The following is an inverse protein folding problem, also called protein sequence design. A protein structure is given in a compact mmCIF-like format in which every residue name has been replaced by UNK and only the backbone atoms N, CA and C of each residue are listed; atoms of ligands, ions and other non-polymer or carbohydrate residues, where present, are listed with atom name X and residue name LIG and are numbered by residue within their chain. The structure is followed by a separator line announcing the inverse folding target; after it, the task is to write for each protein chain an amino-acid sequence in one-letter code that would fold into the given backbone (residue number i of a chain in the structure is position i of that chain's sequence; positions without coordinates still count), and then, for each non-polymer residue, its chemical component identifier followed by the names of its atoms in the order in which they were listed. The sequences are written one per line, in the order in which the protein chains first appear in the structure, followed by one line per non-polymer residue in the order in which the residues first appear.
data_IF_514699694654
#
_entry.id   IF_514699694654
#
_cell.length_a   1.000
_cell.length_b   1.000
_cell.length_c   1.000
_cell.angle_alpha   90.00
_cell.angle_beta   90.00
_cell.angle_gamma   90.00
#
_symmetry.space_group_name_H-M   'P 1'
#
loop_
_entity.id
_entity.type
_entity.pdbx_description
1 polymer ?
#
# COMPACT_ATOMS: atom_id res chain seq x y z
N UNK A 1 16.30 9.78 31.15
CA UNK A 1 15.62 11.25 30.87
C UNK A 1 14.01 10.35 30.67
N UNK A 2 12.91 11.19 30.90
CA UNK A 2 11.61 10.81 31.26
C UNK A 2 10.74 11.49 30.00
N UNK A 3 10.41 10.05 29.32
CA UNK A 3 9.78 10.24 28.22
C UNK A 3 7.67 10.90 28.39
N UNK A 4 6.94 11.69 27.76
CA UNK A 4 5.82 12.47 28.55
C UNK A 4 5.47 12.00 27.56
N UNK A 5 4.03 11.25 27.62
CA UNK A 5 2.75 10.92 26.66
C UNK A 5 1.66 11.54 27.01
N UNK A 6 1.15 12.11 25.41
CA UNK A 6 -0.01 13.02 25.61
C UNK A 6 -1.16 12.38 25.33
N UNK A 7 -2.14 12.50 26.05
CA UNK A 7 -4.04 12.17 26.26
C UNK A 7 -4.57 13.30 26.00
N UNK A 8 -5.80 13.59 25.53
CA UNK A 8 -6.42 14.84 25.42
C UNK A 8 -7.98 14.54 25.56
N UNK A 9 -8.38 14.51 26.95
CA UNK A 9 -9.81 14.21 27.16
C UNK A 9 -10.39 15.22 27.18
N UNK A 10 -11.33 15.55 26.50
CA UNK A 10 -12.93 16.49 26.19
C UNK A 10 -13.56 16.19 27.28
N UNK A 11 -14.22 17.72 27.87
CA UNK A 11 -14.89 17.74 28.72
C UNK A 11 -15.83 18.73 28.31
N UNK A 12 -17.12 18.47 27.86
CA UNK A 12 -18.26 19.86 27.79
C UNK A 12 -18.65 20.48 28.67
N UNK A 13 -18.36 21.79 28.63
CA UNK A 13 -18.84 22.73 29.72
C UNK A 13 -19.69 23.50 29.13
N UNK A 14 -20.97 23.93 29.49
CA UNK A 14 -22.29 23.89 29.41
C UNK A 14 -22.16 25.87 29.27
N UNK A 15 -20.91 26.38 29.55
CA UNK A 15 -20.64 27.83 29.29
C UNK A 15 -19.88 28.04 28.11
N UNK A 16 -20.39 28.47 26.68
CA UNK A 16 -19.49 29.07 25.99
C UNK A 16 -17.83 29.30 25.27
N UNK A 17 -17.27 28.65 25.75
CA UNK A 17 -15.89 28.40 25.24
C UNK A 17 -14.72 27.01 25.89
N UNK A 18 -14.39 26.50 25.11
CA UNK A 18 -13.93 24.82 25.26
C UNK A 18 -12.70 25.81 25.52
N UNK A 19 -11.97 26.11 27.34
CA UNK A 19 -10.95 25.62 27.51
C UNK A 19 -9.99 24.22 27.32
N UNK A 20 -8.95 23.94 26.48
CA UNK A 20 -8.03 22.75 26.42
C UNK A 20 -7.27 22.76 27.80
N UNK A 21 -7.82 21.98 28.72
CA UNK A 21 -6.90 21.36 30.06
C UNK A 21 -5.89 20.65 29.49
N UNK A 22 -4.31 20.77 29.55
CA UNK A 22 -3.99 20.21 29.20
C UNK A 22 -3.29 19.34 30.63
N UNK A 23 -3.67 18.06 30.73
CA UNK A 23 -3.35 17.38 32.30
C UNK A 23 -2.51 16.31 31.82
N UNK A 24 -1.13 16.61 32.47
CA UNK A 24 0.00 15.72 31.94
C UNK A 24 0.21 14.51 33.42
N UNK A 25 -0.48 13.28 33.15
CA UNK A 25 -0.85 12.57 33.43
C UNK A 25 0.96 11.72 33.74
N UNK A 26 1.07 11.49 35.24
CA UNK A 26 2.54 10.99 35.16
C UNK A 26 2.27 9.31 34.81
N UNK A 27 3.57 9.17 33.81
CA UNK A 27 3.60 7.81 33.32
C UNK A 27 3.59 6.66 34.13
N UNK A 28 3.67 7.04 35.77
CA UNK A 28 3.26 5.77 36.65
C UNK A 28 1.57 5.94 36.66
N UNK A 29 1.10 6.48 36.65
CA UNK A 29 -0.57 6.75 36.91
C UNK A 29 -1.03 6.54 35.62
N UNK A 30 -0.04 6.39 34.26
CA UNK A 30 -1.25 6.05 33.23
C UNK A 30 -0.78 4.34 33.34
N UNK A 31 0.13 3.73 34.29
CA UNK A 31 0.42 2.23 34.12
C UNK A 31 -0.63 1.72 35.04
N UNK A 32 -0.56 2.52 36.00
CA UNK A 32 -1.57 1.75 37.52
C UNK A 32 -3.33 1.79 36.65
N UNK A 33 -3.31 2.69 36.31
CA UNK A 33 -4.43 2.58 35.72
C UNK A 33 -5.09 1.89 34.57
N UNK A 34 -3.66 1.14 33.96
CA UNK A 34 -3.82 0.22 33.11
C UNK A 34 -3.61 -1.31 33.57
N UNK A 35 -3.55 -1.45 34.78
CA UNK A 35 -2.95 -2.40 35.32
C UNK A 35 -4.43 -2.57 36.10
N UNK A 36 -5.15 -1.86 36.69
CA UNK A 36 -6.82 -1.32 37.00
C UNK A 36 -7.40 -2.16 36.30
N UNK A 37 -7.21 -1.52 34.74
CA UNK A 37 -8.57 -1.99 33.51
C UNK A 37 -8.12 -3.57 33.87
N UNK A 38 -6.97 -4.02 33.47
CA UNK A 38 -6.77 -5.37 32.98
C UNK A 38 -7.55 -6.24 34.12
N UNK A 39 -6.83 -5.85 35.83
CA UNK A 39 -7.46 -6.75 36.65
C UNK A 39 -9.05 -6.80 36.03
N UNK A 40 -9.98 -5.97 36.45
CA UNK A 40 -11.14 -5.44 36.16
C UNK A 40 -11.42 -6.57 35.21
N UNK A 41 -11.16 -6.14 33.86
CA UNK A 41 -11.34 -7.12 32.71
C UNK A 41 -11.22 -8.59 33.00
N UNK A 42 -9.87 -8.81 33.75
CA UNK A 42 -9.79 -10.55 34.44
C UNK A 42 -10.74 -10.69 35.83
N UNK A 43 -11.24 -10.08 36.32
CA UNK A 43 -12.19 -10.31 37.43
C UNK A 43 -13.59 -10.40 36.64
N UNK A 44 -13.77 -9.33 35.81
CA UNK A 44 -15.38 -9.73 35.12
C UNK A 44 -15.38 -10.69 33.94
N UNK A 45 -14.37 -11.08 33.79
CA UNK A 45 -14.30 -12.46 33.11
C UNK A 45 -14.19 -13.81 34.13
N UNK A 46 -13.28 -13.79 35.00
CA UNK A 46 -14.06 -14.54 36.42
C UNK A 46 -15.06 -14.61 36.64
N UNK A 47 -15.57 -13.64 37.15
CA UNK A 47 -17.31 -13.68 37.19
C UNK A 47 -18.13 -14.06 36.52
N UNK A 48 -18.14 -14.20 35.28
CA UNK A 48 -18.76 -14.95 33.69
C UNK A 48 -18.68 -16.66 34.47
N UNK A 49 -20.22 -16.90 34.48
CA UNK A 49 -20.05 -18.68 34.53
C UNK A 49 -19.95 -19.19 33.40
N UNK A 50 -19.24 -20.50 33.73
CA UNK A 50 -19.23 -21.42 32.82
C UNK A 50 -19.73 -21.05 31.42
N UNK A 51 -21.12 -21.48 31.43
CA UNK A 51 -22.17 -21.36 30.30
C UNK A 51 -21.88 -20.19 29.39
N UNK A 52 -21.17 -19.17 30.28
CA UNK A 52 -21.71 -17.78 29.70
C UNK A 52 -20.40 -17.22 29.04
N UNK A 53 -19.35 -18.06 29.64
CA UNK A 53 -17.69 -18.01 28.55
C UNK A 53 -17.70 -19.10 27.63
N UNK A 54 -18.72 -20.28 26.95
CA UNK A 54 -18.93 -21.07 26.02
C UNK A 54 -19.74 -19.56 24.87
N UNK A 55 -20.78 -19.07 25.31
CA UNK A 55 -21.36 -18.07 24.17
C UNK A 55 -20.49 -17.38 23.63
N UNK A 56 -19.45 -16.82 24.65
CA UNK A 56 -18.52 -15.76 24.15
C UNK A 56 -17.06 -15.83 23.76
N UNK A 57 -17.09 -17.29 23.56
CA UNK A 57 -16.09 -17.73 22.32
C UNK A 57 -16.52 -18.51 21.05
N UNK A 58 -18.08 -18.31 20.92
CA UNK A 58 -18.87 -18.34 20.08
C UNK A 58 -18.93 -17.29 19.34
N UNK A 59 -19.13 -16.42 19.84
CA UNK A 59 -19.48 -15.28 19.40
C UNK A 59 -18.06 -14.55 18.91
N UNK A 60 -17.18 -14.71 19.55
CA UNK A 60 -15.55 -13.76 18.61
C UNK A 60 -15.28 -14.78 17.40
N UNK A 61 -16.10 -15.76 17.57
CA UNK A 61 -15.95 -16.63 15.54
C UNK A 61 -17.07 -15.76 14.62
N UNK A 62 -17.33 -14.68 14.73
CA UNK A 62 -18.44 -13.55 13.98
C UNK A 62 -17.73 -12.02 13.83
N UNK A 63 -16.92 -12.62 13.14
CA UNK A 63 -15.90 -11.20 12.74
C UNK A 63 -17.17 -9.87 12.55
N UNK A 64 -16.22 -9.01 12.87
CA UNK A 64 -17.35 -7.45 13.15
C UNK A 64 -17.11 -6.95 12.04
N UNK A 65 -18.68 -7.13 11.20
CA UNK A 65 -18.74 -6.05 10.09
C UNK A 65 -18.42 -4.99 9.77
N UNK A 66 -17.55 -4.06 10.43
CA UNK A 66 -16.89 -2.86 10.27
C UNK A 66 -15.66 -2.99 10.67
N UNK A 67 -14.85 -3.84 10.97
CA UNK A 67 -13.20 -4.17 10.54
C UNK A 67 -12.77 -4.26 9.02
N UNK A 68 -12.98 -2.77 8.46
CA UNK A 68 -12.34 -2.10 7.32
C UNK A 68 -11.29 -3.29 6.52
N UNK A 69 -11.75 -4.35 5.97
CA UNK A 69 -10.59 -5.17 5.26
C UNK A 69 -9.61 -4.47 4.08
N UNK A 70 -8.62 -3.05 4.73
CA UNK A 70 -8.04 -2.37 3.95
C UNK A 70 -6.67 -3.46 3.96
N UNK A 71 -6.78 -4.61 4.67
CA UNK A 71 -5.66 -5.77 4.49
C UNK A 71 -5.69 -5.76 2.90
N UNK A 72 -6.76 -6.12 2.03
CA UNK A 72 -6.61 -6.86 0.85
C UNK A 72 -6.06 -5.28 0.01
N UNK A 73 -6.62 -4.27 -0.01
CA UNK A 73 -6.28 -3.02 -1.17
C UNK A 73 -4.73 -2.85 -0.47
N UNK A 74 -4.43 -3.10 0.80
CA UNK A 74 -2.88 -3.03 1.11
C UNK A 74 -1.91 -3.95 0.75
N UNK A 75 -2.44 -5.34 0.74
CA UNK A 75 -1.71 -6.45 0.05
C UNK A 75 -1.05 -6.27 -1.58
N UNK A 76 -2.43 -5.59 -2.09
CA UNK A 76 -2.11 -5.05 -3.64
C UNK A 76 -1.21 -4.12 -3.59
N UNK A 77 -1.25 -3.30 -2.72
CA UNK A 77 -0.10 -1.85 -3.40
C UNK A 77 1.04 -2.28 -3.00
N UNK A 78 1.29 -3.58 -1.96
CA UNK A 78 2.87 -3.65 -1.36
C UNK A 78 3.33 -4.98 -2.27
N UNK A 79 1.98 -5.38 -3.63
CA UNK A 79 2.74 -6.24 -4.22
C UNK A 79 2.23 -8.03 -3.53
N UNK A 80 2.25 -7.96 -2.57
CA UNK A 80 1.99 -9.29 -1.74
C UNK A 80 0.82 -9.67 -1.99
N UNK A 81 -0.23 -8.97 -2.62
CA UNK A 81 -1.16 -10.00 -3.60
C UNK A 81 -1.31 -9.02 -4.76
N UNK A 82 -2.01 -9.88 -5.95
CA UNK A 82 -2.62 -9.16 -7.34
C UNK A 82 -4.26 -8.66 -6.97
N UNK A 83 -4.32 -7.02 -7.70
CA UNK A 83 -5.31 -6.11 -7.62
C UNK A 83 -5.82 -7.18 -8.43
N UNK A 84 -7.33 -7.66 -8.11
CA UNK A 84 -8.40 -7.97 -8.79
C UNK A 84 -9.27 -6.43 -9.99
N UNK A 85 -8.27 -6.28 -10.78
CA UNK A 85 -8.72 -5.06 -11.21
C UNK A 85 -9.75 -5.23 -12.48
N UNK A 86 -10.59 -6.06 -12.57
CA UNK A 86 -11.50 -6.35 -13.33
C UNK A 86 -12.79 -6.12 -13.18
N UNK A 87 -13.17 -5.05 -14.30
CA UNK A 87 -14.16 -3.92 -14.32
C UNK A 87 -14.03 -2.58 -13.76
N UNK A 88 -13.20 -2.28 -14.84
CA UNK A 88 -13.50 -0.43 -15.19
C UNK A 88 -13.81 -0.11 -16.20
N UNK A 89 -15.27 -1.05 -16.66
CA UNK A 89 -15.72 0.03 -17.56
C UNK A 89 -15.59 0.16 -18.92
N UNK A 90 -15.77 -0.95 -20.16
CA UNK A 90 -16.55 -1.01 -21.32
C UNK A 90 -17.78 -1.75 -21.52
N UNK A 91 -19.10 -1.25 -21.76
CA UNK A 91 -20.10 -2.03 -22.29
C UNK A 91 -19.59 -2.52 -24.05
N UNK A 92 -18.65 -3.37 -24.16
CA UNK A 92 -18.44 -3.70 -25.41
C UNK A 92 -18.89 -5.53 -25.59
N UNK A 93 -19.49 -5.61 -26.53
CA UNK A 93 -20.13 -7.01 -26.81
C UNK A 93 -18.66 -8.36 -25.93
N UNK A 94 -19.51 -8.66 -25.13
CA UNK A 94 -18.59 -9.99 -24.74
C UNK A 94 -18.95 -10.85 -25.37
N UNK A 95 -17.54 -12.19 -25.49
CA UNK A 95 -17.26 -13.39 -25.95
C UNK A 95 -16.18 -13.34 -25.97
N UNK A 96 -15.08 -12.95 -26.21
CA UNK A 96 -13.59 -12.78 -26.88
C UNK A 96 -12.25 -12.30 -25.93
N UNK A 97 -12.96 -11.22 -25.06
CA UNK A 97 -11.96 -10.35 -24.34
C UNK A 97 -12.37 -11.33 -22.95
N UNK A 98 -13.06 -11.94 -22.44
CA UNK A 98 -12.91 -12.30 -20.64
C UNK A 98 -12.34 -13.59 -20.58
N UNK A 99 -12.29 -14.20 -22.00
CA UNK A 99 -10.76 -15.58 -21.82
C UNK A 99 -9.38 -15.06 -21.40
N UNK A 100 -8.86 -14.00 -21.98
CA UNK A 100 -7.57 -13.74 -22.22
C UNK A 100 -7.41 -12.78 -20.70
N UNK A 101 -8.14 -12.12 -20.07
CA UNK A 101 -7.79 -11.37 -18.76
C UNK A 101 -7.99 -12.03 -17.66
N UNK A 102 -9.22 -13.10 -18.23
CA UNK A 102 -9.38 -13.87 -16.51
C UNK A 102 -8.35 -14.74 -16.63
N UNK A 103 -7.39 -15.37 -17.60
CA UNK A 103 -6.39 -16.12 -17.79
C UNK A 103 -5.29 -15.41 -17.13
N UNK A 104 -4.96 -14.24 -17.38
CA UNK A 104 -3.72 -13.39 -16.78
C UNK A 104 -4.31 -12.92 -15.26
N UNK A 105 -5.33 -12.59 -14.92
CA UNK A 105 -5.42 -12.44 -13.15
C UNK A 105 -5.52 -13.53 -12.49
N UNK A 106 -5.42 -14.82 -13.18
CA UNK A 106 -5.87 -16.38 -12.40
C UNK A 106 -4.12 -16.67 -12.34
N UNK A 107 -3.47 -16.60 -13.54
CA UNK A 107 -1.95 -16.85 -13.75
C UNK A 107 -1.16 -16.34 -12.24
N UNK A 108 -1.81 -15.13 -11.47
CA UNK A 108 -1.01 -14.46 -10.64
C UNK A 108 -1.96 -15.48 -9.14
N UNK A 109 -2.92 -15.71 -9.20
CA UNK A 109 -4.25 -15.74 -7.61
C UNK A 109 -3.70 -17.10 -7.39
N UNK A 110 -2.87 -18.54 -8.20
CA UNK A 110 -2.65 -19.33 -7.29
C UNK A 110 -1.56 -20.21 -6.76
N UNK A 111 -0.69 -19.03 -6.83
CA UNK A 111 0.79 -19.98 -5.86
C UNK A 111 0.47 -19.54 -4.66
N UNK A 112 -0.10 -18.56 -3.94
CA UNK A 112 0.47 -17.89 -2.58
C UNK A 112 -0.69 -18.74 -1.58
N UNK A 113 -1.99 -18.66 -1.65
CA UNK A 113 -3.36 -19.56 -0.74
C UNK A 113 -2.62 -20.70 -0.04
N UNK A 114 -1.63 -21.44 -0.09
CA UNK A 114 -1.51 -22.70 0.31
C UNK A 114 -0.28 -23.32 1.72
N UNK A 115 0.39 -21.97 2.16
CA UNK A 115 1.57 -22.37 3.00
C UNK A 115 1.84 -21.53 3.96
N UNK A 116 0.86 -20.62 4.57
CA UNK A 116 1.46 -19.30 5.07
C UNK A 116 -0.04 -19.17 6.37
N UNK A 117 0.13 -20.13 7.24
CA UNK A 117 -0.53 -19.50 8.60
C UNK A 117 -0.94 -18.31 9.00
N UNK A 118 -2.11 -17.91 9.20
CA UNK A 118 -2.11 -16.75 9.59
C UNK A 118 -1.21 -15.39 10.40
N UNK A 119 -0.10 -15.28 9.74
CA UNK A 119 0.54 -14.30 10.44
C UNK A 119 -0.20 -13.38 10.44
N UNK A 120 -0.91 -12.81 11.86
CA UNK A 120 -1.23 -11.44 12.15
C UNK A 120 -0.08 -10.56 11.82
N UNK A 121 -0.24 -9.38 10.82
CA UNK A 121 1.35 -8.74 11.08
C UNK A 121 0.94 -7.36 12.23
N UNK A 122 1.46 -7.67 12.57
CA UNK A 122 1.14 -6.69 13.73
C UNK A 122 1.47 -4.55 13.62
N UNK A 123 2.29 -4.56 12.31
CA UNK A 123 2.93 -3.47 12.16
C UNK A 123 1.83 -2.22 12.19
N UNK A 124 1.31 -1.22 12.29
CA UNK A 124 0.53 -0.56 12.30
C UNK A 124 0.48 0.36 11.13
N UNK A 125 -0.03 0.69 10.14
CA UNK A 125 -0.42 1.64 9.27
C UNK A 125 0.50 2.42 8.81
N UNK A 126 1.09 3.45 9.85
CA UNK A 126 2.39 4.32 9.74
C UNK A 126 3.96 3.60 10.13
N UNK A 127 3.96 2.65 10.36
CA UNK A 127 4.57 1.97 10.60
C UNK A 127 5.05 1.13 8.70
N UNK A 128 4.31 0.66 8.29
CA UNK A 128 4.50 0.44 7.10
C UNK A 128 4.97 1.55 5.93
N UNK A 129 4.01 2.33 5.80
CA UNK A 129 4.02 3.56 5.56
C UNK A 129 5.70 4.53 5.52
N UNK A 130 6.27 4.64 6.71
CA UNK A 130 7.33 4.96 7.47
C UNK A 130 8.68 4.12 6.98
N UNK A 131 8.41 2.74 6.70
CA UNK A 131 9.04 1.49 6.49
C UNK A 131 9.34 1.30 5.23
N UNK A 132 8.41 2.04 3.99
CA UNK A 132 8.41 2.59 2.55
C UNK A 132 8.70 3.17 2.59
N UNK A 133 8.70 4.64 2.88
CA UNK A 133 9.39 5.85 2.70
C UNK A 133 10.64 6.13 3.07
N UNK A 134 11.35 5.19 4.15
CA UNK A 134 12.36 4.96 4.39
C UNK A 134 13.54 4.28 3.17
N UNK A 135 12.55 3.03 3.05
CA UNK A 135 13.41 2.26 1.72
C UNK A 135 13.08 3.13 -0.04
N UNK A 136 12.46 3.82 0.27
CA UNK A 136 12.33 4.62 -1.83
C UNK A 136 13.02 5.29 -0.83
N UNK A 137 13.31 6.70 0.14
CA UNK A 137 14.62 7.33 0.78
C UNK A 137 16.03 6.69 0.15
N UNK A 138 16.28 5.49 0.64
CA UNK A 138 17.70 4.88 0.67
C UNK A 138 18.09 5.13 -0.68
N UNK A 139 16.80 4.75 -1.27
CA UNK A 139 17.87 4.65 -3.19
C UNK A 139 17.02 5.58 -3.90
N UNK A 140 17.26 6.59 -3.54
CA UNK A 140 16.21 7.92 -4.23
C UNK A 140 17.27 8.87 -5.07
N UNK A 141 18.74 8.44 -4.44
CA UNK A 141 19.81 9.44 -4.95
C UNK A 141 20.20 8.24 -6.97
N UNK A 142 20.27 6.92 -6.34
CA UNK A 142 20.18 6.07 -8.15
C UNK A 142 18.58 6.56 -8.37
N UNK A 143 17.77 6.20 -8.05
CA UNK A 143 16.30 7.04 -9.14
C UNK A 143 16.43 8.32 -9.66
N UNK A 144 16.91 9.35 -8.73
CA UNK A 144 17.50 10.54 -9.35
C UNK A 144 18.30 10.19 -10.84
N UNK A 145 19.13 9.79 -10.41
CA UNK A 145 20.38 9.88 -11.49
C UNK A 145 19.89 8.90 -12.50
N UNK A 146 19.09 7.68 -12.21
CA UNK A 146 18.36 7.06 -13.70
C UNK A 146 17.27 8.01 -14.24
N UNK A 147 16.58 8.88 -13.58
CA UNK A 147 15.42 9.85 -13.97
C UNK A 147 16.49 10.59 -14.91
N UNK A 148 17.57 11.19 -14.62
CA UNK A 148 17.96 12.22 -14.92
C UNK A 148 18.75 11.30 -16.53
N UNK A 149 19.03 10.53 -16.78
CA UNK A 149 19.72 8.97 -17.68
C UNK A 149 18.31 9.28 -18.40
N UNK A 150 17.13 8.83 -18.58
CA UNK A 150 15.89 8.44 -19.05
C UNK A 150 15.58 9.91 -19.50
N UNK A 151 15.60 10.53 -18.75
CA UNK A 151 14.79 12.44 -19.45
C UNK A 151 15.62 12.28 -20.52
N UNK A 152 16.75 12.56 -20.93
CA UNK A 152 18.17 12.61 -21.54
C UNK A 152 18.04 11.80 -23.60
N UNK A 153 16.97 10.66 -22.63
CA UNK A 153 16.48 10.23 -23.91
C UNK A 153 15.57 9.88 -24.44
N UNK A 154 14.54 10.30 -23.39
CA UNK A 154 13.22 10.29 -23.55
C UNK A 154 12.35 11.77 -24.74
N UNK A 155 13.62 12.54 -25.24
CA UNK A 155 13.65 13.34 -25.97
C UNK A 155 13.46 13.11 -27.60
N UNK A 156 14.08 12.07 -27.61
CA UNK A 156 14.31 11.44 -28.96
C UNK A 156 13.24 10.70 -29.67
N UNK A 157 11.91 11.13 -29.53
CA UNK A 157 11.18 10.02 -30.72
C UNK A 157 9.72 10.24 -30.20
N UNK A 158 8.87 9.60 -31.16
CA UNK A 158 7.29 9.36 -31.10
C UNK A 158 7.23 7.84 -30.14
N UNK A 159 7.29 8.29 -28.74
CA UNK A 159 6.52 7.14 -27.79
C UNK A 159 7.66 6.60 -26.76
N UNK A 160 8.43 7.17 -25.91
CA UNK A 160 9.29 6.14 -25.21
C UNK A 160 8.70 4.77 -24.52
N UNK A 161 8.00 4.25 -24.48
CA UNK A 161 7.63 3.54 -23.42
C UNK A 161 8.27 1.59 -23.21
N UNK A 162 9.21 1.94 -24.60
CA UNK A 162 10.17 0.68 -24.74
C UNK A 162 11.75 0.85 -25.03
N UNK A 163 11.95 1.87 -23.88
CA UNK A 163 13.10 1.87 -23.69
C UNK A 163 13.83 0.55 -23.45
N UNK A 164 14.51 0.29 -25.19
CA UNK A 164 15.35 -0.43 -25.18
C UNK A 164 16.26 -0.74 -24.11
N UNK A 165 16.62 -1.65 -23.23
CA UNK A 165 18.04 -2.04 -22.63
C UNK A 165 18.98 -1.72 -23.73
N UNK A 166 20.03 -1.01 -22.86
CA UNK A 166 21.35 -0.20 -23.66
C UNK A 166 21.63 -1.59 -24.63
N UNK A 167 22.49 -1.25 -26.02
CA UNK A 167 22.47 -2.16 -26.74
C UNK A 167 24.00 -2.07 -26.03
N UNK A 168 24.51 -3.71 -26.11
CA UNK A 168 25.86 -4.24 -25.05
C UNK A 168 25.67 -4.32 -23.94
N UNK A 169 24.48 -3.85 -23.57
CA UNK A 169 24.07 -4.04 -21.62
C UNK A 169 24.30 -5.59 -21.00
N UNK A 170 24.97 -6.17 -20.44
CA UNK A 170 24.60 -7.36 -19.69
C UNK A 170 23.20 -7.64 -18.93
N UNK A 171 22.56 -8.47 -19.41
CA UNK A 171 20.97 -8.75 -18.56
C UNK A 171 21.38 -9.38 -17.27
N UNK A 172 21.00 -9.84 -16.07
CA UNK A 172 21.06 -10.20 -15.41
C UNK A 172 20.26 -11.04 -14.69
N UNK A 173 18.83 -10.33 -14.71
CA UNK A 173 17.26 -10.77 -14.24
C UNK A 173 16.34 -10.30 -15.10
N UNK A 174 15.41 -10.70 -15.56
CA UNK A 174 14.30 -10.18 -15.74
C UNK A 174 12.92 -10.65 -15.02
N UNK A 175 12.16 -9.63 -15.08
CA UNK A 175 11.02 -9.77 -13.69
C UNK A 175 9.77 -9.00 -14.50
N UNK A 176 8.58 -10.08 -14.42
CA UNK A 176 6.99 -9.36 -14.77
C UNK A 176 6.94 -8.47 -13.98
N UNK A 177 6.71 -7.22 -14.82
CA UNK A 177 5.46 -6.29 -14.19
C UNK A 177 4.75 -5.60 -14.52
N UNK A 178 3.44 -5.45 -14.27
CA UNK A 178 2.30 -4.57 -14.49
C UNK A 178 2.19 -3.61 -14.96
N UNK A 179 2.48 -2.47 -15.72
CA UNK A 179 3.26 -1.36 -16.25
C UNK A 179 1.44 -0.68 -16.24
N UNK A 180 1.32 0.19 -15.15
CA UNK A 180 -0.18 1.35 -15.84
C UNK A 180 0.08 2.37 -15.85
N UNK A 181 -0.31 2.91 -17.23
CA UNK A 181 -0.43 3.95 -18.14
C UNK A 181 -1.95 4.56 -17.88
N UNK A 182 -1.56 6.51 -18.19
CA UNK A 182 -3.11 6.69 -18.49
C UNK A 182 -3.96 6.21 -19.21
N UNK A 183 -4.10 5.00 -19.93
CA UNK A 183 -5.35 4.50 -20.96
C UNK A 183 -5.06 3.52 -20.63
N UNK A 184 -4.30 2.37 -20.62
CA UNK A 184 -3.79 0.90 -20.23
C UNK A 184 -3.47 0.57 -19.18
N UNK A 185 -3.57 -0.81 -19.06
CA UNK A 185 -2.48 -1.10 -17.81
C UNK A 185 -1.66 -2.81 -19.43
N UNK A 186 -0.29 -2.90 -18.77
CA UNK A 186 0.33 -4.18 -19.69
C UNK A 186 1.16 -4.62 -19.03
N UNK A 187 1.86 -5.95 -19.48
CA UNK A 187 2.37 -6.85 -18.65
C UNK A 187 3.38 -6.51 -19.45
N UNK A 188 4.72 -6.36 -19.00
CA UNK A 188 6.21 -5.65 -19.40
C UNK A 188 7.22 -6.71 -18.52
N UNK A 189 8.23 -6.60 -19.32
CA UNK A 189 9.15 -7.37 -18.83
C UNK A 189 10.30 -6.17 -18.22
N UNK A 190 10.91 -6.18 -16.90
CA UNK A 190 11.89 -5.41 -16.58
C UNK A 190 13.34 -5.87 -16.70
N UNK A 191 14.07 -5.67 -17.46
CA UNK A 191 15.53 -5.89 -17.42
C UNK A 191 16.47 -5.19 -16.52
N UNK A 192 16.95 -5.74 -15.74
CA UNK A 192 17.92 -5.64 -14.74
C UNK A 192 19.73 -5.87 -15.28
N UNK A 193 20.04 -4.65 -15.22
CA UNK A 193 21.24 -4.86 -16.25
C UNK A 193 22.06 -5.03 -14.76
N UNK A 194 23.52 -5.52 -15.47
CA UNK A 194 24.67 -5.62 -14.59
C UNK A 194 24.88 -4.00 -14.06
N UNK A 195 25.13 -3.51 -12.94
CA UNK A 195 25.64 -2.42 -12.45
C UNK A 195 24.15 -1.41 -11.89
N UNK A 196 22.69 -1.88 -12.17
CA UNK A 196 21.70 -1.37 -11.48
C UNK A 196 21.99 -1.18 -9.99
N UNK A 197 22.04 0.15 -9.80
CA UNK A 197 21.81 -0.18 -8.05
C UNK A 197 20.92 -0.46 -7.57
N UNK A 198 19.21 -1.02 -8.08
CA UNK A 198 18.74 -1.75 -7.33
C UNK A 198 17.47 -1.74 -8.37
N UNK A 199 16.34 -2.07 -8.01
CA UNK A 199 15.03 -3.04 -9.12
C UNK A 199 14.46 -1.16 -9.15
N UNK A 200 14.59 -0.24 -8.44
CA UNK A 200 13.49 0.70 -8.53
C UNK A 200 14.33 1.74 -9.70
N UNK A 201 15.41 2.07 -9.46
CA UNK A 201 16.81 2.57 -10.31
C UNK A 201 16.27 2.08 -11.81
N UNK A 202 16.13 0.58 -11.77
CA UNK A 202 15.97 0.26 -12.77
C UNK A 202 14.70 0.32 -13.88
N UNK A 203 13.48 0.43 -12.82
CA UNK A 203 12.34 0.63 -13.34
C UNK A 203 12.21 2.49 -13.84
N UNK A 204 12.88 3.13 -13.56
CA UNK A 204 12.95 4.55 -13.55
C UNK A 204 13.83 4.63 -15.28
N UNK A 205 14.92 4.11 -15.25
CA UNK A 205 15.55 4.14 -16.18
C UNK A 205 14.41 3.61 -17.68
N UNK A 206 13.66 2.63 -16.98
CA UNK A 206 12.66 2.76 -18.25
C UNK A 206 11.36 3.75 -18.34
N UNK A 207 11.35 4.81 -17.81
CA UNK A 207 10.12 5.42 -17.55
C UNK A 207 8.98 5.38 -16.73
N UNK A 208 9.68 4.35 -15.82
CA UNK A 208 8.44 3.82 -14.94
C UNK A 208 8.66 4.04 -13.83
N UNK A 209 7.93 4.53 -12.80
CA UNK A 209 7.46 4.76 -11.44
C UNK A 209 7.54 3.22 -10.33
N UNK A 210 7.81 2.64 -9.39
CA UNK A 210 7.66 1.65 -9.14
C UNK A 210 6.76 1.88 -7.97
N UNK A 211 5.87 0.94 -7.55
CA UNK A 211 4.93 1.31 -6.19
C UNK A 211 5.73 0.66 -5.16
N UNK A 212 6.40 -0.23 -5.51
CA UNK A 212 7.43 -0.70 -3.82
C UNK A 212 9.14 -0.90 -4.17
N UNK A 213 9.46 -0.44 -3.43
CA UNK A 213 10.87 -0.09 -3.49
C UNK A 213 11.84 -1.47 -4.07
N UNK A 214 11.87 -2.82 -3.15
CA UNK A 214 12.67 -3.75 -3.65
C UNK A 214 11.60 -5.02 -4.63
N UNK A 215 10.36 -5.00 -4.36
CA UNK A 215 9.74 -6.14 -4.87
C UNK A 215 8.46 -5.51 -5.84
N UNK A 216 8.40 -4.17 -7.12
CA UNK A 216 7.46 -3.80 -7.55
C UNK A 216 6.64 -4.69 -8.54
N UNK A 217 5.39 -5.10 -8.23
CA UNK A 217 4.75 -5.91 -9.42
C UNK A 217 4.02 -4.75 -9.99
N UNK A 218 3.78 -4.05 -9.62
CA UNK A 218 2.83 -2.68 -10.32
C UNK A 218 3.87 -1.65 -10.18
N UNK A 219 3.90 -1.35 -11.62
CA UNK A 219 4.71 0.72 -11.76
C UNK A 219 3.68 1.17 -12.86
N UNK A 220 3.75 2.63 -12.19
CA UNK A 220 3.17 3.76 -13.40
C UNK A 220 3.95 4.44 -14.11
N UNK A 221 3.90 4.38 -15.39
CA UNK A 221 4.44 5.95 -16.59
C UNK A 221 4.94 6.97 -15.66
N UNK A 222 6.15 7.11 -15.47
CA UNK A 222 6.36 8.49 -15.18
C UNK A 222 5.37 9.92 -15.99
N UNK A 223 4.95 9.68 -17.25
CA UNK A 223 4.26 10.30 -18.05
C UNK A 223 2.48 10.53 -17.62
N UNK A 224 2.07 9.31 -16.69
CA UNK A 224 1.43 9.14 -16.32
C UNK A 224 0.96 10.36 -14.94
N UNK A 225 2.08 10.22 -14.17
CA UNK A 225 2.48 10.91 -12.71
C UNK A 225 2.70 12.13 -13.11
N UNK A 226 3.46 12.76 -14.48
CA UNK A 226 3.28 14.01 -14.35
C UNK A 226 1.91 14.47 -14.94
N UNK A 227 1.12 13.95 -15.72
CA UNK A 227 -0.49 14.13 -15.94
C UNK A 227 -0.94 14.59 -15.00
N UNK A 228 -1.28 13.44 -14.15
CA UNK A 228 -1.54 13.44 -13.01
C UNK A 228 -1.32 14.82 -11.98
N UNK A 229 0.32 15.17 -11.89
CA UNK A 229 0.16 16.20 -11.10
C UNK A 229 -0.31 17.17 -11.68
N UNK A 230 0.20 17.92 -13.28
CA UNK A 230 -0.39 18.87 -13.98
C UNK A 230 -2.31 19.26 -13.31
N UNK A 231 -3.03 17.73 -13.57
CA UNK A 231 -4.10 17.88 -13.62
C UNK A 231 -5.08 17.93 -12.12
N UNK A 232 -3.83 17.58 -11.16
CA UNK A 232 -4.22 18.09 -9.87
C UNK A 232 -3.91 19.59 -9.30
N UNK A 233 -2.60 20.34 -9.78
CA UNK A 233 -2.45 21.29 -9.60
C UNK A 233 -4.00 22.21 -10.37
N UNK A 234 -4.11 22.27 -11.15
CA UNK A 234 -5.63 22.40 -12.39
C UNK A 234 -6.94 22.51 -11.31
N UNK A 235 -6.89 21.14 -10.74
CA UNK A 235 -8.12 21.02 -9.86
C UNK A 235 -7.58 20.36 -8.77
N UNK A 236 -7.50 20.87 -7.70
CA UNK A 236 -6.93 20.22 -6.41
C UNK A 236 -8.48 19.30 -6.12
N UNK A 237 -9.39 19.25 -6.04
CA UNK A 237 -10.42 18.72 -5.70
C UNK A 237 -10.27 17.45 -6.53
N UNK A 238 -9.92 16.98 -7.97
CA UNK A 238 -9.73 15.92 -8.39
C UNK A 238 -9.29 14.88 -7.75
N UNK A 239 -10.21 14.19 -6.93
CA UNK A 239 -10.08 12.91 -6.23
C UNK A 239 -10.33 11.90 -7.47
N UNK A 240 -9.30 11.19 -7.66
CA UNK A 240 -10.06 9.39 -8.20
C UNK A 240 -10.79 8.83 -7.31
N UNK A 241 -11.86 9.22 -7.22
CA UNK A 241 -13.08 8.43 -6.42
C UNK A 241 -13.08 6.94 -7.02
N UNK A 242 -12.70 6.52 -6.70
CA UNK A 242 -12.50 4.93 -6.71
C UNK A 242 -14.08 4.22 -6.86
N UNK A 243 -15.10 5.24 -6.88
CA UNK A 243 -17.11 5.20 -6.83
C UNK A 243 -16.69 4.78 -8.68
N UNK A 244 -16.19 3.73 -9.00
CA UNK A 244 -16.66 3.07 -10.37
C UNK A 244 -17.99 1.88 -9.91
N UNK A 245 -19.08 2.26 -10.64
CA UNK A 245 -20.15 1.78 -10.23
C UNK A 245 -19.98 0.95 -11.09
#
# INVERSE_FOLDING_TARGET
MSSKVRSSTSVRSTSGRPRQLHETLNLREVRLAKQEEERSKAERLEALNTSQRHNLDQLQGIADPFDDDDSYEQDVLHGRAAADISHAGEALSSEEADQADAALLTGLRTNHKRLWGRYADTRTWKNRTQQQVDAFRAQLEHMANAYLAFSLTATEGPLPYMSKTPEGAVLEETRDVLVVDMFSASQQDLGLIHGDRGVASACVRHGWMPVAPYFPTVVITIRALEIFRVMRLRCPRLVFSSTFR
#
